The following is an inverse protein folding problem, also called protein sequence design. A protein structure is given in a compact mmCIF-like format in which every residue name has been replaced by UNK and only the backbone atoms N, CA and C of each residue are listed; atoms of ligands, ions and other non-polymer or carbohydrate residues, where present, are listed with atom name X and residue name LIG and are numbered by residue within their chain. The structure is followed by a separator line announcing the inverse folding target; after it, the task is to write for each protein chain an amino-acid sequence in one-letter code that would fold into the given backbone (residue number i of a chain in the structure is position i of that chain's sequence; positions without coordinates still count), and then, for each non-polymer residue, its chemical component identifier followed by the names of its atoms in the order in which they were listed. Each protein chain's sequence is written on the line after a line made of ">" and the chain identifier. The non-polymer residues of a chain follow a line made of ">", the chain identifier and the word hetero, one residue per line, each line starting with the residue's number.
data_IF_756516738033
#
_entry.id   IF_756516738033
#
_cell.length_a   1.000
_cell.length_b   1.000
_cell.length_c   1.000
_cell.angle_alpha   90.00
_cell.angle_beta   90.00
_cell.angle_gamma   90.00
#
_symmetry.space_group_name_H-M   'P 1'
#
loop_
_entity.id
_entity.type
_entity.pdbx_description
1 polymer ?
#
# COMPACT_ATOMS: atom_id res chain seq x y z
N UNK A 1 12.78 -18.22 8.54
CA UNK A 1 12.91 -17.07 8.34
C UNK A 1 11.99 -15.80 7.37
N UNK A 2 12.43 -15.51 6.02
CA UNK A 2 11.68 -15.00 5.25
C UNK A 2 9.64 -15.01 5.44
N UNK A 3 9.12 -16.66 5.50
CA UNK A 3 8.58 -16.72 5.64
C UNK A 3 7.56 -15.99 6.92
N UNK A 4 8.13 -15.75 7.76
CA UNK A 4 8.05 -15.98 8.85
C UNK A 4 7.46 -14.39 9.41
N UNK A 5 8.56 -13.32 8.62
CA UNK A 5 8.71 -12.21 8.41
C UNK A 5 7.68 -11.89 7.24
N UNK A 6 7.24 -12.70 6.62
CA UNK A 6 6.41 -12.04 5.35
C UNK A 6 4.87 -12.34 6.27
N UNK A 7 4.79 -13.24 7.13
CA UNK A 7 3.74 -13.64 8.00
C UNK A 7 2.94 -12.49 8.59
N UNK A 8 3.87 -11.99 9.81
CA UNK A 8 4.04 -11.27 10.50
C UNK A 8 3.91 -9.98 10.08
N UNK A 9 4.15 -9.42 8.40
CA UNK A 9 3.96 -8.05 7.73
C UNK A 9 2.15 -8.34 7.53
N UNK A 10 1.73 -9.63 6.72
CA UNK A 10 0.51 -9.77 6.51
C UNK A 10 -0.31 -9.25 7.99
N UNK A 11 0.05 -9.95 8.74
CA UNK A 11 -0.69 -9.53 10.43
C UNK A 11 -1.16 -8.19 10.35
N UNK A 12 0.51 -7.81 10.31
CA UNK A 12 0.79 -6.37 10.73
C UNK A 12 -0.81 -5.25 9.84
N UNK A 13 0.30 -5.68 8.78
CA UNK A 13 -1.21 -4.74 7.70
C UNK A 13 -2.83 -5.17 7.59
N UNK A 14 -2.82 -6.47 7.78
CA UNK A 14 -4.75 -6.32 8.78
C UNK A 14 -4.62 -5.51 9.59
N UNK A 15 -3.54 -5.32 11.18
CA UNK A 15 -3.87 -5.36 12.24
C UNK A 15 -4.39 -3.51 12.57
N UNK A 16 -3.56 -2.81 11.44
CA UNK A 16 -3.03 -1.55 11.39
C UNK A 16 -3.72 -0.83 10.08
N UNK A 17 -3.12 -1.59 8.85
CA UNK A 17 -4.00 -0.80 7.60
C UNK A 17 -5.40 -1.82 7.60
N UNK A 18 -5.64 -2.54 7.28
CA UNK A 18 -6.71 -3.24 6.74
C UNK A 18 -8.06 -3.34 7.37
N UNK A 19 -8.13 -3.72 8.65
CA UNK A 19 -9.30 -3.47 9.79
C UNK A 19 -9.15 -1.62 10.22
N UNK A 20 -8.31 -0.75 10.20
CA UNK A 20 -9.07 0.21 10.69
C UNK A 20 -9.79 1.35 9.10
N UNK A 21 -8.90 1.18 8.00
CA UNK A 21 -10.20 1.44 6.95
C UNK A 21 -11.36 0.93 6.66
N UNK A 22 -11.86 -0.24 7.97
CA UNK A 22 -13.16 -0.91 7.50
C UNK A 22 -13.93 -0.27 8.91
N UNK A 23 -13.66 0.91 9.55
CA UNK A 23 -13.88 1.48 10.59
C UNK A 23 -14.90 2.20 10.53
N UNK A 24 -15.91 2.43 11.35
CA UNK A 24 -16.73 3.37 11.34
C UNK A 24 -16.64 4.87 11.21
N UNK A 25 -15.66 5.46 10.72
CA UNK A 25 -15.35 6.51 10.88
C UNK A 25 -14.92 7.81 9.30
N UNK A 26 -14.97 8.62 9.11
CA UNK A 26 -15.20 9.86 8.18
C UNK A 26 -14.14 9.12 6.98
N UNK A 27 -14.41 9.15 5.73
CA UNK A 27 -12.81 8.49 4.97
C UNK A 27 -11.98 9.25 5.30
N UNK A 28 -11.93 10.62 5.37
CA UNK A 28 -10.73 11.56 5.31
C UNK A 28 -9.36 11.35 6.83
N UNK A 29 -10.62 10.66 7.77
CA UNK A 29 -9.83 10.70 9.28
C UNK A 29 -9.08 9.06 9.16
N UNK A 30 -9.41 8.33 8.15
CA UNK A 30 -9.03 6.72 8.01
C UNK A 30 -8.41 6.89 6.94
N UNK A 31 -7.95 7.85 5.73
CA UNK A 31 -6.85 7.92 5.03
C UNK A 31 -6.00 8.92 5.89
N UNK A 32 -5.91 9.56 6.71
CA UNK A 32 -5.33 9.77 7.55
C UNK A 32 -4.37 8.89 8.57
N UNK A 33 -5.11 8.05 8.96
CA UNK A 33 -4.55 6.87 9.66
C UNK A 33 -3.47 5.94 9.02
N UNK A 34 -4.12 5.73 7.77
CA UNK A 34 -3.69 5.08 6.62
C UNK A 34 -1.81 5.77 6.42
N UNK A 35 -2.29 7.13 6.26
CA UNK A 35 -1.29 7.68 5.64
C UNK A 35 0.05 7.56 7.07
N UNK A 36 -0.67 7.92 7.78
CA UNK A 36 0.37 7.91 9.14
C UNK A 36 0.99 6.20 9.58
N UNK A 37 0.57 5.58 9.26
CA UNK A 37 0.70 4.19 9.32
C UNK A 37 1.22 3.03 8.38
N UNK A 38 1.71 3.79 7.21
CA UNK A 38 2.12 4.04 6.14
C UNK A 38 3.72 3.94 6.23
N UNK A 39 3.44 5.49 6.80
CA UNK A 39 5.13 6.45 7.33
C UNK A 39 5.67 5.74 8.04
N UNK A 40 5.04 5.35 9.32
CA UNK A 40 5.77 4.56 10.27
C UNK A 40 6.27 3.47 9.62
N UNK A 41 5.19 2.19 9.25
CA UNK A 41 5.90 1.03 8.42
C UNK A 41 7.11 1.54 7.76
N UNK A 42 7.19 2.47 6.49
CA UNK A 42 8.13 2.46 6.18
C UNK A 42 9.82 3.69 6.77
N UNK A 43 9.56 4.08 7.66
CA UNK A 43 10.36 5.15 8.43
C UNK A 43 10.47 6.02 7.31
N UNK A 44 9.60 7.11 6.81
CA UNK A 44 9.89 8.21 6.04
C UNK A 44 10.21 7.70 4.84
N UNK A 45 9.92 6.52 4.04
CA UNK A 45 10.80 5.48 2.95
C UNK A 45 12.87 5.04 3.61
N UNK A 46 12.74 4.97 4.31
CA UNK A 46 14.00 4.54 4.98
C UNK A 46 14.12 2.88 4.71
N UNK A 47 13.16 2.23 5.19
CA UNK A 47 12.67 1.10 5.07
C UNK A 47 12.36 0.19 3.69
N UNK A 48 12.90 -0.79 3.11
CA UNK A 48 12.68 -1.18 2.14
C UNK A 48 11.31 -2.36 2.30
N UNK A 49 10.38 -2.35 0.74
CA UNK A 49 9.14 -2.88 1.20
C UNK A 49 9.80 -4.74 1.17
N UNK A 50 9.13 -5.34 2.15
CA UNK A 50 9.61 -7.22 1.91
C UNK A 50 8.90 -7.28 0.47
N UNK A 51 7.53 -7.05 0.19
CA UNK A 51 7.06 -7.65 -1.28
C UNK A 51 7.67 -7.33 -2.23
N UNK A 52 8.60 -6.26 -2.29
CA UNK A 52 9.32 -5.79 -3.41
C UNK A 52 10.47 -6.47 -3.21
N UNK A 53 11.28 -6.80 -2.26
CA UNK A 53 12.41 -7.50 -2.08
C UNK A 53 12.40 -9.22 -2.34
N UNK A 54 11.21 -9.65 -2.47
CA UNK A 54 10.68 -11.14 -2.29
C UNK A 54 9.96 -11.44 -4.37
N UNK A 55 9.58 -10.27 -4.79
CA UNK A 55 8.69 -10.19 -5.59
C UNK A 55 9.77 -10.07 -7.07
N UNK A 56 10.54 -11.75 -6.90
CA UNK A 56 11.64 -11.41 -7.79
C UNK A 56 10.82 -11.72 -9.66
N UNK A 57 11.39 -11.54 -10.92
CA UNK A 57 10.57 -12.02 -11.99
C UNK A 57 10.43 -13.40 -12.15
N UNK A 58 11.63 -13.66 -11.90
CA UNK A 58 12.04 -15.29 -12.34
C UNK A 58 11.63 -16.49 -11.19
N UNK A 59 10.65 -16.64 -10.42
CA UNK A 59 10.00 -17.55 -9.14
C UNK A 59 8.71 -17.25 -8.80
N UNK A 60 7.87 -17.10 -10.35
CA UNK A 60 6.38 -17.16 -10.15
C UNK A 60 5.82 -18.52 -9.26
N UNK A 61 6.69 -18.83 -8.77
CA UNK A 61 6.60 -20.67 -8.22
C UNK A 61 7.12 -20.69 -6.99
N UNK A 62 7.97 -19.39 -6.26
CA UNK A 62 8.33 -19.12 -5.60
C UNK A 62 7.48 -19.02 -3.96
N UNK A 63 8.17 -19.94 -2.89
CA UNK A 63 7.02 -20.38 -1.44
C UNK A 63 6.55 -19.01 -1.22
N UNK A 64 7.06 -17.67 -1.36
CA UNK A 64 6.12 -16.59 -0.77
C UNK A 64 5.37 -16.11 -2.13
N UNK A 65 4.75 -16.81 -3.45
CA UNK A 65 4.31 -15.92 -4.25
C UNK A 65 2.61 -16.18 -4.35
N UNK A 66 2.40 -16.58 -3.22
CA UNK A 66 0.79 -17.38 -2.63
C UNK A 66 0.68 -15.68 -2.00
N UNK A 67 1.62 -15.67 -0.67
CA UNK A 67 1.58 -14.72 0.30
C UNK A 67 1.17 -13.18 0.05
N UNK A 68 2.59 -12.80 -1.17
CA UNK A 68 2.76 -11.66 -1.99
C UNK A 68 1.31 -11.24 -2.98
N UNK A 69 0.69 -12.18 -3.56
CA UNK A 69 -0.47 -11.84 -4.34
C UNK A 69 -1.33 -11.78 -3.26
N UNK A 70 -1.61 -12.62 -2.12
CA UNK A 70 -2.88 -12.01 -1.12
C UNK A 70 -2.70 -10.79 -0.88
N UNK A 71 -1.29 -10.49 -0.06
CA UNK A 71 -1.53 -8.97 0.20
C UNK A 71 -1.37 -7.93 -0.52
N UNK A 72 -0.94 -8.14 -1.99
CA UNK A 72 -1.46 -7.13 -3.18
C UNK A 72 -2.81 -7.07 -3.31
N UNK A 73 -3.55 -8.08 -3.52
CA UNK A 73 -4.73 -8.17 -3.59
C UNK A 73 -5.51 -7.26 -2.25
N UNK A 74 -5.18 -7.74 -1.34
CA UNK A 74 -5.74 -6.96 0.00
C UNK A 74 -5.40 -5.18 -0.12
N UNK A 75 -4.14 -5.07 -0.51
CA UNK A 75 -3.99 -3.48 -0.62
C UNK A 75 -5.08 -2.94 -1.71
N UNK A 76 -5.37 -3.52 -3.27
CA UNK A 76 -6.09 -2.99 -3.87
C UNK A 76 -7.30 -2.94 -3.60
N UNK A 77 -7.70 -4.07 -2.99
CA UNK A 77 -9.41 -4.19 -2.64
C UNK A 77 -9.27 -2.85 -1.59
N UNK A 78 -8.64 -2.84 -0.63
CA UNK A 78 -8.41 -1.84 0.49
C UNK A 78 -8.74 -0.26 -0.21
N UNK A 79 -8.16 -0.21 -1.14
CA UNK A 79 -7.73 1.49 -1.50
C UNK A 79 -9.39 1.37 -2.77
N UNK A 80 -9.18 0.40 -3.66
CA UNK A 80 -11.23 0.67 -4.02
C UNK A 80 -11.80 0.68 -3.32
N UNK A 81 -11.99 0.00 -2.46
CA UNK A 81 -13.28 0.28 -1.44
C UNK A 81 -12.95 1.90 -0.73
N UNK A 82 -12.11 2.59 -0.63
CA UNK A 82 -11.95 4.21 -0.54
C UNK A 82 -12.37 4.78 -1.76
N UNK A 83 -12.15 4.41 -2.63
CA UNK A 83 -12.43 5.35 -3.94
C UNK A 83 -14.32 5.07 -3.95
N UNK A 84 -14.50 3.63 -4.25
CA UNK A 84 -15.65 3.38 -4.28
C UNK A 84 -16.66 4.11 -3.14
N UNK A 85 -16.80 4.39 -2.09
CA UNK A 85 -16.87 5.39 -1.10
C UNK A 85 -16.87 6.90 -1.69
N UNK A 86 -16.05 7.40 -2.14
CA UNK A 86 -16.17 8.37 -2.51
C UNK A 86 -16.95 8.72 -4.00
N UNK A 87 -17.33 7.71 -4.63
CA UNK A 87 -18.43 7.62 -5.50
C UNK A 87 -17.54 7.15 -7.23
N UNK A 88 -16.50 6.55 -7.00
CA UNK A 88 -15.99 6.32 -8.28
C UNK A 88 -16.72 4.55 -8.44
N UNK A 89 -16.90 4.85 -10.25
CA UNK A 89 -17.18 2.63 -10.32
C UNK A 89 -16.30 1.80 -9.99
N UNK A 90 -17.01 0.68 -9.96
CA UNK A 90 -15.92 -0.55 -9.94
C UNK A 90 -13.87 -0.25 -10.61
N UNK A 91 -14.38 -0.04 -11.64
CA UNK A 91 -13.74 -0.13 -12.56
C UNK A 91 -12.34 1.18 -12.47
N UNK A 92 -13.01 2.39 -11.85
CA UNK A 92 -12.33 3.64 -11.98
C UNK A 92 -11.51 3.38 -10.37
N UNK A 93 -12.08 2.87 -9.25
CA UNK A 93 -11.70 2.43 -8.43
C UNK A 93 -10.48 1.45 -8.19
N UNK A 94 -10.98 0.65 -9.00
CA UNK A 94 -9.92 -0.56 -8.82
C UNK A 94 -8.62 0.35 -9.61
N UNK A 95 -8.89 1.23 -10.84
CA UNK A 95 -7.56 1.92 -11.57
C UNK A 95 -6.82 2.54 -10.73
N UNK A 96 -7.32 3.52 -9.81
CA UNK A 96 -6.35 4.17 -8.70
C UNK A 96 -6.37 3.46 -7.43
N UNK A 97 -6.62 2.30 -7.27
CA UNK A 97 -6.25 1.67 -6.55
C UNK A 97 -4.82 0.91 -6.77
N UNK A 98 -4.72 0.17 -8.12
CA UNK A 98 -3.69 -0.47 -8.49
C UNK A 98 -2.76 0.62 -8.48
N UNK A 99 -2.90 1.78 -9.10
CA UNK A 99 -2.39 3.22 -9.47
C UNK A 99 -1.57 3.62 -8.24
N UNK A 100 -2.16 3.95 -6.58
CA UNK A 100 -1.95 3.98 -5.67
C UNK A 100 -0.72 2.77 -4.91
N UNK A 101 -1.13 1.69 -5.34
CA UNK A 101 -0.09 0.50 -4.25
C UNK A 101 0.95 0.73 -5.80
N UNK A 102 1.46 1.19 -7.15
CA UNK A 102 2.17 1.20 -7.76
C UNK A 102 3.08 2.09 -7.34
N UNK A 103 2.54 3.54 -7.17
CA UNK A 103 3.19 4.48 -6.56
C UNK A 103 3.71 4.14 -5.19
N UNK A 104 3.49 3.57 -4.13
CA UNK A 104 4.00 3.72 -2.86
C UNK A 104 4.68 2.41 -3.12
N UNK A 105 5.21 1.41 -4.01
CA UNK A 105 6.22 0.94 -4.01
C UNK A 105 7.46 1.31 -5.26
N UNK A 106 6.98 2.19 -5.96
CA UNK A 106 8.06 3.01 -6.76
C UNK A 106 8.92 4.03 -6.28
N UNK A 107 7.70 4.24 -5.14
CA UNK A 107 8.64 5.60 -4.17
C UNK A 107 9.45 5.16 -3.12
N UNK A 108 9.45 3.91 -2.90
CA UNK A 108 9.98 3.21 -1.72
C UNK A 108 11.18 2.91 -2.45
N UNK A 109 11.55 2.21 -3.68
CA UNK A 109 12.41 1.82 -4.99
C UNK A 109 13.32 3.09 -4.90
N UNK A 110 12.51 4.25 -5.92
CA UNK A 110 13.50 5.35 -5.41
C UNK A 110 13.79 6.04 -4.68
N UNK A 111 13.38 5.98 -3.30
CA UNK A 111 13.60 6.51 -2.41
C UNK A 111 14.81 5.68 -2.01
N UNK A 112 15.01 4.65 -1.99
CA UNK A 112 16.20 3.67 -1.95
C UNK A 112 17.28 3.64 -2.61
N UNK A 113 16.87 3.97 -4.17
CA UNK A 113 17.89 4.26 -5.20
C UNK A 113 18.65 5.34 -5.07
N UNK A 114 18.14 6.59 -5.18
CA UNK A 114 18.36 8.30 -4.81
C UNK A 114 18.75 8.49 -3.39
N UNK A 115 19.01 7.59 -2.23
CA UNK A 115 19.44 8.12 -1.04
C UNK A 115 18.38 9.00 -0.60
N UNK A 116 17.46 9.65 -0.90
CA UNK A 116 16.06 10.37 -0.76
C UNK A 116 14.87 10.11 -0.17
N UNK A 117 14.58 10.81 0.88
CA UNK A 117 12.97 10.59 1.38
C UNK A 117 12.05 10.72 0.52
N UNK A 118 12.67 12.23 -0.28
CA UNK A 118 11.34 12.99 -0.76
C UNK A 118 10.81 12.32 -1.43
N UNK A 119 11.00 11.05 -2.34
CA UNK A 119 9.81 10.35 -3.19
C UNK A 119 8.82 9.52 -2.33
N UNK A 120 8.86 9.06 -1.07
CA UNK A 120 7.95 8.72 -0.63
C UNK A 120 7.28 9.23 0.41
N UNK A 121 7.67 10.88 0.71
CA UNK A 121 6.86 11.80 1.26
C UNK A 121 6.14 11.94 0.43
N UNK A 122 6.50 12.27 -0.75
CA UNK A 122 5.50 13.31 -1.76
C UNK A 122 4.79 11.90 -2.04
N UNK A 123 5.08 10.62 -2.09
CA UNK A 123 3.51 9.64 -2.46
C UNK A 123 2.39 10.08 -1.38
N UNK A 124 2.94 10.04 -0.14
CA UNK A 124 2.53 10.31 1.23
C UNK A 124 1.30 11.21 1.29
N UNK A 125 2.03 12.60 0.98
CA UNK A 125 1.13 13.87 0.66
C UNK A 125 0.01 13.82 -0.77
N UNK A 126 0.39 13.17 -1.82
CA UNK A 126 -0.43 12.88 -3.01
C UNK A 126 -1.65 11.32 -2.98
N UNK A 127 -1.20 11.06 -1.89
CA UNK A 127 -2.04 9.58 -1.50
C UNK A 127 -3.61 9.86 -1.15
N UNK A 128 -4.15 10.85 -0.97
CA UNK A 128 -5.41 11.11 -1.11
C UNK A 128 -5.72 12.02 -2.09
N UNK A 129 -5.48 12.32 -3.39
CA UNK A 129 -5.64 12.81 -4.73
C UNK A 129 -5.86 11.50 -5.62
N UNK A 130 -5.06 10.90 -5.12
CA UNK A 130 -5.03 9.38 -5.97
C UNK A 130 -5.32 8.19 -5.93
N UNK A 131 -6.49 8.36 -4.27
CA UNK A 131 -7.46 7.80 -3.97
C UNK A 131 -9.17 8.32 -4.42
N UNK A 132 -9.06 9.71 -3.81
CA UNK A 132 -10.33 10.43 -3.44
C UNK A 132 -10.71 11.41 -4.49
N UNK A 133 -9.15 12.20 -5.36
CA UNK A 133 -9.62 13.19 -5.84
C UNK A 133 -10.40 13.23 -7.23
N UNK A 134 -10.67 14.25 -7.64
CA UNK A 134 -11.94 14.59 -8.06
C UNK A 134 -12.17 13.74 -9.71
N UNK A 135 -13.32 13.52 -10.37
CA UNK A 135 -13.59 13.52 -11.58
C UNK A 135 -12.86 14.45 -12.38
#
# INVERSE_FOLDING_TARGET
>A
MAQEVLAATERWLTDNLFDPLKADAPIEQRLQTLIAKLDDLYSSGKKACILNMLSSASDHDSPFSGAIRRIFGALIEAFSALAQEQGFDDAQARTRAERAVMLLHGSLVLSRGTGSQKPFERFLETLPDELLGQR
#
